data_IF_085783611890
#
_entry.id   IF_085783611890
#
_cell.length_a   1.000
_cell.length_b   1.000
_cell.length_c   1.000
_cell.angle_alpha   90.00
_cell.angle_beta   90.00
_cell.angle_gamma   90.00
#
_symmetry.space_group_name_H-M   'P 1'
#
loop_
_entity.id
_entity.type
_entity.pdbx_description
1 polymer ?
#
# COMPACT_ATOMS: atom_id res chain seq x y z
N UNK A 1 7.52 -6.28 19.05
CA UNK A 1 8.30 -7.58 18.67
C UNK A 1 7.05 -8.21 17.45
N UNK A 2 6.22 -8.31 17.44
CA UNK A 2 5.41 -8.88 16.42
C UNK A 2 3.89 -7.85 15.84
N UNK A 3 3.95 -7.13 15.44
CA UNK A 3 3.74 -6.33 15.16
C UNK A 3 4.59 -5.47 13.87
N UNK A 4 4.53 -5.45 12.65
CA UNK A 4 5.62 -5.20 11.91
C UNK A 4 5.19 -3.83 10.93
N UNK A 5 5.18 -2.81 11.11
CA UNK A 5 4.68 -1.97 10.50
C UNK A 5 4.88 -1.56 8.66
N UNK A 6 3.40 -1.62 8.38
CA UNK A 6 3.90 -1.63 6.64
C UNK A 6 4.14 -0.01 6.09
N UNK A 7 4.65 -0.57 5.55
CA UNK A 7 5.50 1.78 4.83
C UNK A 7 4.20 1.97 4.37
N UNK A 8 4.15 3.79 4.60
CA UNK A 8 3.87 4.25 3.48
C UNK A 8 4.70 4.83 2.15
N UNK A 9 4.14 4.35 0.70
CA UNK A 9 4.67 4.87 -0.32
C UNK A 9 5.44 6.24 -0.96
N UNK A 10 6.43 6.53 -0.53
CA UNK A 10 6.75 8.09 -1.04
C UNK A 10 7.93 8.11 -2.36
N UNK A 11 7.35 7.81 -3.52
CA UNK A 11 8.40 8.13 -4.65
C UNK A 11 9.25 9.32 -4.58
N UNK A 12 10.38 9.32 -4.95
CA UNK A 12 11.53 10.39 -5.08
C UNK A 12 11.56 10.66 -7.02
N UNK A 13 11.02 11.69 -6.94
CA UNK A 13 10.89 12.22 -8.16
C UNK A 13 12.25 13.02 -8.47
N UNK A 14 12.60 12.80 -9.82
CA UNK A 14 13.72 14.06 -10.57
C UNK A 14 13.58 15.29 -11.12
N UNK A 15 13.84 15.89 -10.77
CA UNK A 15 13.79 17.27 -11.79
C UNK A 15 13.59 17.22 -13.35
N UNK A 16 13.51 18.30 -13.77
CA UNK A 16 13.56 18.31 -15.07
C UNK A 16 12.87 16.81 -16.35
N UNK A 17 12.44 15.44 -15.52
CA UNK A 17 11.72 14.59 -15.87
C UNK A 17 10.40 14.31 -15.93
N UNK A 18 9.70 14.52 -17.31
CA UNK A 18 8.43 14.28 -17.39
C UNK A 18 7.72 12.86 -16.81
N UNK A 19 6.71 13.02 -16.13
CA UNK A 19 6.22 11.88 -15.47
C UNK A 19 4.73 12.08 -16.23
N UNK A 20 3.35 10.72 -15.89
CA UNK A 20 2.31 10.68 -16.24
C UNK A 20 1.92 9.29 -16.76
N UNK A 21 0.62 8.80 -17.30
CA UNK A 21 -0.13 7.56 -17.21
C UNK A 21 0.72 6.94 -18.68
N UNK A 22 1.21 7.09 -19.63
CA UNK A 22 1.35 6.79 -20.88
C UNK A 22 2.61 7.25 -21.45
N UNK A 23 3.08 6.64 -22.55
CA UNK A 23 4.65 6.63 -23.48
C UNK A 23 5.57 7.10 -22.39
N UNK A 24 6.34 7.76 -22.12
CA UNK A 24 7.80 8.40 -21.93
C UNK A 24 7.64 8.53 -20.60
N UNK A 25 6.66 9.34 -19.96
CA UNK A 25 6.43 9.78 -18.58
C UNK A 25 5.71 8.56 -18.20
N UNK A 26 4.89 7.70 -18.73
CA UNK A 26 4.42 6.50 -18.25
C UNK A 26 5.34 5.47 -17.76
N UNK A 27 6.33 5.22 -18.63
CA UNK A 27 7.24 4.69 -18.13
C UNK A 27 8.03 5.07 -17.02
N UNK A 28 8.62 6.57 -16.91
CA UNK A 28 9.81 6.62 -15.97
C UNK A 28 8.84 6.58 -14.84
N UNK A 29 7.51 7.40 -14.42
CA UNK A 29 6.79 7.14 -13.62
C UNK A 29 6.54 5.36 -12.96
N UNK A 30 6.34 4.55 -13.84
CA UNK A 30 6.37 3.24 -13.95
C UNK A 30 7.61 2.85 -12.73
N UNK A 31 9.03 3.21 -13.11
CA UNK A 31 10.30 3.02 -12.82
C UNK A 31 10.30 4.07 -11.40
N UNK A 32 10.24 4.90 -11.06
CA UNK A 32 10.13 5.70 -10.24
C UNK A 32 9.11 5.18 -8.94
N UNK A 33 7.89 4.31 -9.27
CA UNK A 33 7.02 3.95 -8.63
C UNK A 33 7.49 2.66 -8.04
N UNK A 34 7.80 1.73 -9.09
CA UNK A 34 8.68 0.15 -8.84
C UNK A 34 9.46 0.58 -7.15
N UNK A 35 10.14 1.50 -7.80
CA UNK A 35 11.57 1.53 -6.72
C UNK A 35 11.36 2.23 -5.36
N UNK A 36 10.19 2.88 -5.75
CA UNK A 36 9.57 3.48 -3.95
C UNK A 36 8.85 2.45 -3.31
N UNK A 37 8.15 1.47 -3.97
CA UNK A 37 7.74 0.01 -3.54
C UNK A 37 8.53 -0.70 -3.03
N UNK A 38 9.60 -0.83 -3.56
CA UNK A 38 10.42 -1.90 -3.72
C UNK A 38 10.35 -3.08 -4.55
N UNK A 39 9.40 -3.07 -5.49
CA UNK A 39 8.63 -4.29 -6.10
C UNK A 39 7.81 -4.23 -6.08
N UNK A 40 6.84 -4.21 -5.16
CA UNK A 40 5.70 -4.33 -4.62
C UNK A 40 4.13 -3.79 -4.73
N UNK A 41 3.07 -4.00 -4.64
CA UNK A 41 1.90 -3.78 -5.08
C UNK A 41 1.75 -2.49 -3.88
N UNK A 42 1.36 -1.30 -3.97
CA UNK A 42 1.01 -0.49 -2.99
C UNK A 42 -0.06 -1.07 -1.98
N UNK A 43 -0.98 -1.00 -2.76
CA UNK A 43 -2.01 -1.48 -1.63
C UNK A 43 -2.28 -2.68 -0.96
N UNK A 44 -1.99 -4.02 -1.73
CA UNK A 44 -1.68 -5.80 -0.91
C UNK A 44 -0.31 -5.79 -0.32
N UNK A 45 0.62 -5.41 -1.19
CA UNK A 45 1.71 -5.94 -0.47
C UNK A 45 2.35 -7.06 -1.21
N UNK A 46 1.67 -7.41 -2.07
CA UNK A 46 2.20 -8.94 -3.31
C UNK A 46 3.71 -8.15 -4.32
N UNK A 47 4.28 -9.13 -4.16
CA UNK A 47 5.56 -8.94 -5.31
C UNK A 47 4.74 -8.25 -6.94
N UNK A 48 5.40 -7.45 -7.21
CA UNK A 48 5.33 -6.91 -8.68
C UNK A 48 6.07 -7.14 -10.00
N UNK A 49 7.39 -7.10 -9.22
CA UNK A 49 8.61 -7.09 -10.10
C UNK A 49 9.20 -8.57 -9.58
N UNK A 50 9.32 -9.68 -10.91
CA UNK A 50 9.45 -11.11 -10.72
C UNK A 50 10.37 -11.05 -11.36
N UNK A 51 11.39 -11.80 -10.86
CA UNK A 51 12.56 -11.68 -12.69
C UNK A 51 12.43 -10.73 -13.53
N UNK A 52 12.97 -9.64 -12.85
CA UNK A 52 13.13 -8.63 -14.11
C UNK A 52 12.05 -7.74 -14.59
N UNK A 53 10.89 -8.74 -14.68
CA UNK A 53 9.26 -8.51 -15.25
C UNK A 53 8.28 -7.67 -14.07
N UNK A 54 8.35 -6.91 -14.58
CA UNK A 54 7.03 -5.74 -13.94
C UNK A 54 5.88 -6.38 -14.54
N UNK A 55 4.89 -6.64 -13.91
CA UNK A 55 3.98 -6.92 -13.53
C UNK A 55 2.82 -5.92 -12.71
N UNK A 56 3.32 -4.39 -12.35
CA UNK A 56 2.73 -3.21 -11.64
C UNK A 56 1.41 -2.62 -13.26
N UNK A 57 1.05 -2.48 -12.79
CA UNK A 57 0.02 -1.41 -13.11
C UNK A 57 -0.26 -0.20 -12.91
N UNK A 58 0.02 1.10 -13.50
CA UNK A 58 -0.47 2.20 -13.27
C UNK A 58 -1.68 2.34 -12.89
N UNK A 59 -1.99 3.04 -11.66
CA UNK A 59 -3.48 2.73 -11.34
C UNK A 59 -3.69 4.20 -10.50
N UNK A 60 -4.52 4.73 -11.01
CA UNK A 60 -5.33 6.37 -10.24
C UNK A 60 -6.14 6.17 -9.08
N UNK A 61 -5.15 6.84 -8.27
CA UNK A 61 -6.26 7.15 -7.10
C UNK A 61 -7.17 7.61 -6.84
N UNK A 62 -7.54 8.78 -7.02
CA UNK A 62 -9.04 9.26 -7.75
C UNK A 62 -8.86 8.93 -8.86
N UNK A 63 -9.98 8.41 -9.84
CA UNK A 63 -10.44 8.02 -10.43
C UNK A 63 -10.41 9.30 -11.54
N UNK A 64 -9.66 8.72 -13.28
CA UNK A 64 -9.52 9.72 -14.52
C UNK A 64 -11.19 10.18 -14.89
N UNK A 65 -11.82 9.29 -14.66
CA UNK A 65 -13.54 9.97 -15.29
C UNK A 65 -13.85 11.25 -14.22
N UNK A 66 -12.99 11.64 -13.37
CA UNK A 66 -13.71 12.82 -12.50
C UNK A 66 -13.11 14.29 -12.76
N UNK A 67 -11.79 14.11 -13.93
CA UNK A 67 -11.74 15.53 -14.29
C UNK A 67 -9.89 14.70 -15.34
N UNK A 68 -9.80 15.72 -16.20
CA UNK A 68 -8.71 15.07 -17.03
C UNK A 68 -7.39 15.60 -16.65
N UNK A 69 -7.61 16.56 -15.63
CA UNK A 69 -6.30 16.91 -15.01
C UNK A 69 -5.78 15.20 -14.10
N UNK A 70 -6.53 14.78 -13.48
CA UNK A 70 -5.89 13.68 -12.53
C UNK A 70 -5.45 12.63 -13.90
N UNK A 71 -5.44 12.37 -14.81
CA UNK A 71 -5.32 11.48 -16.04
C UNK A 71 -3.39 11.50 -15.44
N UNK A 72 -2.62 12.48 -16.15
CA UNK A 72 -1.45 12.29 -16.19
C UNK A 72 -0.72 13.13 -14.42
N UNK A 73 -1.35 13.48 -13.41
CA UNK A 73 -0.93 14.19 -12.58
C UNK A 73 -0.30 12.29 -11.58
N UNK A 74 1.05 12.73 -11.07
CA UNK A 74 1.71 11.90 -11.06
C UNK A 74 1.84 11.67 -9.59
N UNK A 75 1.15 12.83 -8.65
CA UNK A 75 0.70 12.20 -7.59
C UNK A 75 -0.69 11.75 -7.21
N UNK A 76 -1.63 11.47 -8.31
CA UNK A 76 -2.65 10.51 -8.02
C UNK A 76 -2.17 9.62 -8.48
N UNK A 77 -1.03 8.79 -9.16
CA UNK A 77 -0.59 7.82 -9.24
C UNK A 77 0.14 6.90 -9.44
N UNK A 78 -0.45 5.52 -8.89
CA UNK A 78 0.29 4.12 -7.98
C UNK A 78 0.39 3.19 -8.75
N UNK A 79 1.31 2.31 -8.34
CA UNK A 79 2.11 1.04 -9.05
C UNK A 79 1.15 0.08 -8.19
N UNK A 80 0.22 -1.27 -8.66
CA UNK A 80 -0.77 -2.34 -7.83
C UNK A 80 -0.39 -3.05 -8.79
N UNK A 81 -1.04 -4.16 -8.36
CA UNK A 81 -1.27 -5.06 -8.86
C UNK A 81 -2.69 -5.58 -9.61
N UNK A 82 -2.66 -6.54 -10.63
CA UNK A 82 -3.91 -6.34 -11.47
C UNK A 82 -5.02 -6.59 -10.53
N UNK A 83 -5.07 -7.10 -9.38
CA UNK A 83 -6.85 -7.46 -8.79
C UNK A 83 -6.74 -6.28 -7.99
N UNK A 84 -6.00 -5.40 -7.34
CA UNK A 84 -5.70 -4.56 -6.51
C UNK A 84 -6.41 -3.57 -7.97
N UNK A 85 -5.53 -3.38 -9.25
CA UNK A 85 -5.96 -2.57 -10.15
C UNK A 85 -7.67 -2.86 -10.84
N UNK A 86 -7.74 -3.84 -11.06
CA UNK A 86 -8.90 -4.24 -12.08
C UNK A 86 -10.34 -4.69 -11.52
N UNK A 87 -10.43 -5.26 -10.04
CA UNK A 87 -11.39 -5.71 -9.34
C UNK A 87 -11.43 -5.14 -7.65
N UNK A 88 -10.43 -4.97 -7.01
CA UNK A 88 -11.02 -4.25 -5.47
C UNK A 88 -10.87 -3.16 -5.65
N UNK A 89 -10.31 -2.32 -6.43
CA UNK A 89 -10.85 -0.73 -6.22
C UNK A 89 -11.98 -0.31 -7.67
N UNK A 90 -11.72 -0.65 -8.72
CA UNK A 90 -12.70 -0.53 -9.39
C UNK A 90 -14.33 -0.95 -8.57
N UNK A 91 -14.24 -2.22 -7.54
CA UNK A 91 -15.67 -2.16 -7.07
C UNK A 91 -16.74 -0.79 -6.46
N UNK A 92 -17.48 -0.26 -6.31
CA UNK A 92 -18.06 0.72 -6.30
C UNK A 92 -17.20 2.46 -6.61
N UNK A 93 -16.53 2.60 -7.60
CA UNK A 93 -16.04 3.90 -8.53
C UNK A 93 -16.77 4.43 -8.63
N UNK A 94 -17.91 4.08 -9.34
CA UNK A 94 -19.25 5.02 -9.55
C UNK A 94 -19.81 5.60 -8.52
N UNK A 95 -19.98 5.37 -7.34
CA UNK A 95 -20.53 5.74 -5.85
C UNK A 95 -19.49 6.85 -5.48
N UNK A 96 -18.30 6.84 -5.65
CA UNK A 96 -17.24 7.63 -5.72
C UNK A 96 -16.97 8.48 -6.50
N UNK A 97 -17.85 9.46 -7.50
CA UNK A 97 -18.27 10.43 -8.31
C UNK A 97 -18.25 11.74 -7.82
N UNK A 98 -17.11 12.63 -8.04
CA UNK A 98 -17.14 13.80 -7.54
C UNK A 98 -18.44 14.64 -8.51
N UNK A 99 -18.85 15.96 -7.61
CA UNK A 99 -19.52 16.79 -8.03
C UNK A 99 -18.86 17.74 -9.06
N UNK A 100 -19.90 18.20 -9.60
CA UNK A 100 -19.46 19.21 -10.66
C UNK A 100 -18.73 20.34 -9.89
N UNK A 101 -19.28 20.88 -8.81
CA UNK A 101 -18.60 21.77 -8.04
C UNK A 101 -16.95 21.49 -7.72
N UNK A 102 -16.96 20.26 -7.04
CA UNK A 102 -15.96 19.83 -6.74
C UNK A 102 -14.88 19.69 -7.48
N UNK A 103 -15.18 19.39 -9.35
CA UNK A 103 -13.99 19.39 -9.95
C UNK A 103 -13.74 20.68 -10.28
N UNK A 104 -14.84 21.81 -10.45
CA UNK A 104 -14.58 23.30 -10.84
C UNK A 104 -13.65 23.73 -10.19
N UNK A 105 -13.41 23.37 -8.93
CA UNK A 105 -12.62 23.70 -7.71
C UNK A 105 -11.63 23.41 -7.95
N UNK A 106 -11.49 22.31 -8.15
CA UNK A 106 -10.06 21.44 -7.94
C UNK A 106 -9.34 22.11 -9.55
N UNK A 107 -10.16 21.91 -10.53
CA UNK A 107 -9.55 23.07 -11.82
C UNK A 107 -8.91 24.39 -11.46
N UNK A 108 -9.75 24.98 -10.90
CA UNK A 108 -9.06 26.50 -10.79
C UNK A 108 -8.23 26.69 -9.87
N UNK A 109 -7.89 25.67 -8.73
CA UNK A 109 -7.06 25.31 -7.64
C UNK A 109 -5.35 24.67 -8.03
N UNK A 110 -5.65 23.66 -8.88
CA UNK A 110 -4.30 22.94 -9.36
C UNK A 110 -3.22 23.39 -10.40
N UNK A 111 -2.76 23.51 -10.20
CA UNK A 111 -0.93 24.12 -10.55
C UNK A 111 -0.62 23.49 -11.48
N UNK A 112 -1.06 22.65 -12.38
CA UNK A 112 -0.54 21.67 -13.45
C UNK A 112 0.53 21.83 -14.45
N UNK A 113 1.12 21.45 -14.22
CA UNK A 113 2.65 21.60 -15.40
C UNK A 113 2.87 20.14 -15.82
N UNK A 114 4.17 20.17 -17.22
CA UNK A 114 4.55 18.89 -17.85
C UNK A 114 5.46 18.65 -16.91
N UNK A 115 6.17 19.54 -15.74
CA UNK A 115 7.60 18.87 -15.05
C UNK A 115 6.89 18.51 -13.29
N UNK A 116 5.14 18.92 -13.08
CA UNK A 116 4.62 18.57 -12.10
C UNK A 116 5.19 17.39 -11.52
N UNK A 117 5.42 17.30 -10.24
CA UNK A 117 5.96 16.58 -9.82
C UNK A 117 5.62 16.52 -7.58
N UNK A 118 4.63 17.05 -7.74
CA UNK A 118 4.74 17.46 -6.03
C UNK A 118 3.07 17.69 -6.07
N UNK A 119 2.49 17.17 -4.95
CA UNK A 119 1.00 16.87 -4.43
C UNK A 119 0.20 18.46 -4.37
N UNK A 120 -0.20 19.19 -4.98
CA UNK A 120 -0.35 20.65 -4.95
C UNK A 120 -1.81 20.58 -3.89
N UNK A 121 -1.60 21.97 -3.55
CA UNK A 121 -3.31 22.38 -2.83
C UNK A 121 -4.28 21.73 -2.88
N UNK A 122 -4.55 22.13 -4.36
CA UNK A 122 -5.95 21.69 -5.28
C UNK A 122 -5.73 19.91 -4.98
N UNK A 123 -5.02 19.21 -5.52
CA UNK A 123 -5.15 17.84 -5.60
C UNK A 123 -5.44 17.58 -3.90
N UNK A 124 -4.42 18.20 -2.44
CA UNK A 124 -4.93 17.63 -1.42
C UNK A 124 -5.54 18.13 -0.75
N UNK A 125 -6.75 18.97 -1.15
CA UNK A 125 -8.37 19.08 -1.07
C UNK A 125 -8.99 18.12 -1.43
N UNK A 126 -8.45 17.87 -2.94
CA UNK A 126 -9.73 17.08 -3.67
C UNK A 126 -9.33 15.11 -3.34
N UNK A 127 -8.18 14.68 -2.83
CA UNK A 127 -8.34 13.83 -1.49
C UNK A 127 -8.58 14.01 -0.42
N UNK A 128 -8.61 14.75 0.40
CA UNK A 128 -9.57 14.84 1.44
C UNK A 128 -11.00 14.66 1.00
N UNK A 129 -11.60 15.25 0.09
CA UNK A 129 -13.43 15.58 -0.23
C UNK A 129 -13.43 13.95 -0.64
N UNK A 130 -12.79 13.51 -1.21
CA UNK A 130 -12.78 12.34 -2.11
C UNK A 130 -13.25 10.94 -0.84
N UNK A 131 -11.89 11.16 -0.06
CA UNK A 131 -11.95 10.22 0.96
C UNK A 131 -13.11 10.27 2.14
N UNK A 132 -14.08 10.84 2.01
CA UNK A 132 -15.19 11.45 2.66
C UNK A 132 -16.55 10.84 2.07
N UNK A 133 -16.39 10.31 0.50
CA UNK A 133 -17.10 9.94 -0.41
C UNK A 133 -17.58 8.53 0.42
N UNK A 134 -18.90 8.11 0.20
CA UNK A 134 -19.24 6.45 0.42
C UNK A 134 -18.62 5.80 -0.33
N UNK A 135 -18.12 5.00 0.28
CA UNK A 135 -16.85 3.90 -0.04
C UNK A 135 -15.44 4.28 -0.44
N UNK A 136 -15.39 5.67 -0.12
CA UNK A 136 -13.92 6.30 -0.18
C UNK A 136 -13.08 6.13 0.60
N UNK A 137 -13.18 5.41 1.62
CA UNK A 137 -12.27 5.27 2.76
C UNK A 137 -10.86 4.14 2.17
N UNK A 138 -10.38 4.96 1.20
CA UNK A 138 -9.04 4.18 0.96
C UNK A 138 -7.85 5.31 1.33
N UNK A 139 -7.40 4.53 1.83
CA UNK A 139 -5.68 5.00 2.41
C UNK A 139 -5.30 4.80 0.46
N UNK A 140 -4.86 6.04 0.12
CA UNK A 140 -4.57 6.56 -0.92
C UNK A 140 -2.91 6.66 -1.34
N UNK A 141 -2.58 6.00 -2.29
CA UNK A 141 -1.72 5.89 -2.61
C UNK A 141 -0.61 6.59 -4.42
N UNK A 142 0.26 7.02 -4.28
CA UNK A 142 1.77 7.20 -3.19
C UNK A 142 1.16 8.49 -2.30
N UNK A 143 1.88 8.32 -0.80
CA UNK A 143 1.95 9.32 0.13
C UNK A 143 1.25 9.06 1.36
N UNK A 144 -0.11 8.28 0.76
CA UNK A 144 -1.01 7.49 2.04
C UNK A 144 -2.08 8.75 2.63
N UNK A 145 -2.85 8.79 3.55
CA UNK A 145 -3.79 9.71 3.89
C UNK A 145 -3.51 9.94 5.31
N UNK A 146 -3.90 11.57 5.78
CA UNK A 146 -3.89 11.99 7.12
C UNK A 146 -5.00 12.64 7.79
N UNK A 147 -5.43 12.69 8.84
CA UNK A 147 -6.93 13.02 9.01
C UNK A 147 -6.53 14.46 9.02
N UNK A 148 -7.28 15.27 8.57
CA UNK A 148 -7.06 17.17 9.23
C UNK A 148 -7.27 17.28 10.40
N UNK A 149 -7.69 17.17 11.10
CA UNK A 149 -8.64 17.13 12.83
C UNK A 149 -6.90 16.57 13.53
N UNK A 150 -6.54 15.69 13.52
CA UNK A 150 -5.66 14.82 14.47
C UNK A 150 -4.41 14.91 14.26
N UNK A 151 -4.00 15.43 12.67
CA UNK A 151 -2.76 15.57 12.15
C UNK A 151 -2.47 13.61 12.25
N UNK A 152 -2.82 12.77 12.71
CA UNK A 152 -2.20 11.18 12.52
C UNK A 152 -2.56 10.90 11.28
N UNK A 153 -1.11 10.08 10.70
CA UNK A 153 -1.40 9.37 9.12
C UNK A 153 -1.61 7.53 9.59
N UNK A 154 -2.96 8.09 8.40
CA UNK A 154 -3.74 6.59 8.61
C UNK A 154 -2.31 5.46 8.03
N UNK A 155 -2.13 4.23 8.84
CA UNK A 155 -1.26 3.80 8.86
C UNK A 155 -1.60 1.91 9.34
N UNK A 156 -0.87 1.14 8.96
CA UNK A 156 -1.43 -0.38 8.67
C UNK A 156 -0.32 -1.10 9.58
N UNK A 157 -0.58 -1.59 10.58
CA UNK A 157 0.50 -2.71 11.19
C UNK A 157 0.11 -4.41 10.62
N UNK A 158 1.18 -5.27 10.34
CA UNK A 158 0.89 -6.28 10.44
C UNK A 158 0.92 -7.54 11.48
N UNK A 159 -0.14 -8.65 12.32
CA UNK A 159 -0.41 -9.19 13.14
C UNK A 159 0.69 -10.27 12.92
N UNK A 160 1.22 -10.72 13.22
CA UNK A 160 2.09 -11.88 13.10
C UNK A 160 1.48 -12.97 13.62
N UNK A 161 1.46 -12.79 14.86
CA UNK A 161 0.95 -13.75 15.84
C UNK A 161 -0.94 -14.61 15.27
N UNK A 162 -1.50 -13.07 14.56
CA UNK A 162 -2.87 -13.55 14.58
C UNK A 162 -2.77 -13.66 12.77
N UNK A 163 -1.50 -13.71 11.80
CA UNK A 163 -1.56 -13.41 10.96
C UNK A 163 -2.96 -12.54 10.25
N UNK A 164 -3.01 -11.22 10.41
CA UNK A 164 -3.56 -10.24 10.48
C UNK A 164 -3.25 -8.74 9.96
N UNK A 165 -3.58 -7.89 8.81
CA UNK A 165 -3.40 -6.85 9.31
C UNK A 165 -4.34 -5.77 9.67
N UNK A 166 -3.96 -4.67 10.61
CA UNK A 166 -4.77 -4.47 11.17
C UNK A 166 -4.32 -2.22 11.57
N UNK A 167 -4.91 -1.65 12.08
CA UNK A 167 -4.96 -0.37 12.27
C UNK A 167 -3.19 -0.28 12.56
N UNK A 168 -2.04 0.64 12.83
CA UNK A 168 -1.38 0.33 13.55
C UNK A 168 -1.47 1.16 15.21
N UNK A 169 -0.50 0.70 15.61
CA UNK A 169 -0.53 1.28 17.71
C UNK A 169 0.44 2.18 17.02
N UNK A 170 1.15 3.11 16.18
CA UNK A 170 1.75 4.32 15.94
C UNK A 170 1.04 5.01 16.77
N UNK A 171 -0.13 5.53 16.37
CA UNK A 171 -1.09 6.66 16.91
C UNK A 171 -2.10 5.65 17.53
N UNK A 172 -2.95 7.14 18.67
CA UNK A 172 -4.03 6.29 19.21
C UNK A 172 -5.22 7.18 18.92
N UNK A 173 -5.40 6.07 17.66
CA UNK A 173 -6.71 6.80 16.74
C UNK A 173 -7.81 6.48 17.56
N UNK A 174 -8.98 7.52 16.73
CA UNK A 174 -9.96 7.58 17.45
C UNK A 174 -10.87 6.24 16.47
N UNK A 175 -11.93 5.99 17.12
CA UNK A 175 -12.59 4.88 16.31
C UNK A 175 -13.43 4.88 14.76
N UNK A 176 -13.31 6.25 14.50
CA UNK A 176 -13.47 6.73 12.91
C UNK A 176 -12.56 6.79 12.33
N UNK A 177 -11.23 6.57 12.75
CA UNK A 177 -9.63 6.43 11.98
C UNK A 177 -9.64 5.03 11.74
N UNK A 178 -9.86 4.54 12.87
CA UNK A 178 -9.86 3.02 13.01
C UNK A 178 -10.62 2.26 11.46
N UNK A 179 -12.08 2.48 12.00
CA UNK A 179 -12.76 2.40 10.69
C UNK A 179 -12.51 2.67 9.20
N UNK A 180 -11.61 3.80 9.12
CA UNK A 180 -11.54 4.17 7.92
C UNK A 180 -10.22 3.06 7.39
N UNK A 181 -9.58 2.89 8.25
CA UNK A 181 -8.47 1.84 7.99
C UNK A 181 -8.72 0.51 7.95
N UNK A 182 -9.82 -0.37 8.45
CA UNK A 182 -10.28 -1.55 8.66
C UNK A 182 -11.16 -1.71 7.43
N UNK A 183 -11.87 -0.26 6.94
CA UNK A 183 -12.45 -0.07 5.42
C UNK A 183 -11.76 -0.07 4.19
N UNK A 184 -10.19 0.17 4.41
CA UNK A 184 -9.36 -0.15 3.22
C UNK A 184 -8.51 -1.32 3.54
N UNK A 185 -8.39 -1.69 4.41
CA UNK A 185 -8.01 -3.25 4.40
C UNK A 185 -9.07 -4.27 4.19
N UNK A 186 -10.23 -4.20 4.73
CA UNK A 186 -11.22 -4.47 4.15
C UNK A 186 -11.31 -4.78 2.24
N UNK A 187 -11.30 -3.61 1.54
CA UNK A 187 -11.28 -3.43 0.59
C UNK A 187 -10.74 -4.01 -0.41
N UNK A 188 -9.39 -4.18 0.21
CA UNK A 188 -8.13 -5.15 -0.31
C UNK A 188 -7.75 -6.50 -0.31
N UNK A 189 -9.08 -7.19 0.73
CA UNK A 189 -9.34 -7.49 1.67
C UNK A 189 -7.85 -8.61 1.69
N UNK A 190 -6.94 -7.94 2.17
CA UNK A 190 -5.83 -7.95 2.90
C UNK A 190 -5.57 -9.35 3.91
N UNK A 191 -7.28 -9.27 4.77
CA UNK A 191 -7.55 -10.55 5.68
C UNK A 191 -8.54 -11.58 5.09
N UNK A 192 -8.64 -11.53 3.96
CA UNK A 192 -9.68 -12.56 3.61
C UNK A 192 -9.01 -14.15 3.48
N UNK A 193 -9.17 -14.87 3.79
CA UNK A 193 -8.39 -16.70 3.86
C UNK A 193 -8.24 -17.06 2.28
N UNK A 194 -9.30 -16.36 1.19
CA UNK A 194 -8.76 -16.57 -0.09
C UNK A 194 -7.67 -15.62 -0.58
N UNK A 195 -7.33 -14.58 -0.36
CA UNK A 195 -6.30 -13.47 -0.75
C UNK A 195 -5.12 -13.38 0.11
N UNK A 196 -5.47 -13.51 1.32
CA UNK A 196 -4.20 -13.55 2.40
C UNK A 196 -3.29 -14.20 2.18
N UNK A 197 -1.66 -13.91 2.17
CA UNK A 197 -0.64 -14.35 2.14
C UNK A 197 -0.48 -15.65 2.84
N UNK A 198 -0.20 -16.78 2.12
CA UNK A 198 0.86 -17.99 2.82
C UNK A 198 1.75 -18.07 3.21
N UNK A 199 2.97 -16.75 2.44
CA UNK A 199 4.23 -16.90 2.07
C UNK A 199 4.65 -16.71 3.66
N UNK A 200 4.20 -15.72 4.70
CA UNK A 200 4.67 -15.53 5.63
C UNK A 200 4.92 -17.15 6.71
N UNK A 201 4.02 -18.26 6.37
CA UNK A 201 4.23 -19.21 6.91
C UNK A 201 5.29 -19.98 6.47
N UNK A 202 4.99 -20.35 5.51
CA UNK A 202 6.37 -21.21 4.54
C UNK A 202 7.93 -20.61 4.65
N UNK A 203 7.99 -19.17 5.07
CA UNK A 203 9.05 -18.78 5.35
C UNK A 203 9.34 -19.03 7.04
N UNK A 204 8.30 -19.29 7.59
CA UNK A 204 8.98 -19.42 9.20
C UNK A 204 8.91 -20.97 9.38
N UNK A 205 7.92 -21.87 8.07
CA UNK A 205 8.91 -23.47 7.84
C UNK A 205 10.12 -23.21 7.75
N UNK A 206 10.92 -22.83 6.59
CA UNK A 206 11.98 -23.10 5.60
C UNK A 206 13.01 -22.51 7.36
N UNK A 207 13.23 -21.33 7.70
CA UNK A 207 13.39 -20.76 9.10
C UNK A 207 13.78 -22.39 9.96
N UNK A 208 13.12 -22.69 10.26
CA UNK A 208 12.93 -24.02 11.35
C UNK A 208 13.56 -24.92 10.69
N UNK A 209 13.42 -25.53 9.59
CA UNK A 209 13.49 -26.39 8.83
C UNK A 209 15.63 -26.57 8.71
N UNK A 210 15.76 -25.73 7.88
CA UNK A 210 16.99 -25.23 7.62
C UNK A 210 18.27 -24.68 8.31
N UNK A 211 17.51 -24.09 10.13
CA UNK A 211 17.77 -23.37 10.87
C UNK A 211 18.60 -22.15 10.67
N UNK A 212 18.31 -21.48 9.63
CA UNK A 212 18.61 -20.31 9.28
C UNK A 212 17.44 -19.66 8.43
N UNK A 213 18.08 -17.57 8.94
CA UNK A 213 16.62 -17.11 8.15
C UNK A 213 17.06 -17.10 6.55
N UNK A 214 16.08 -16.87 5.82
CA UNK A 214 16.19 -16.97 4.51
C UNK A 214 16.55 -15.78 3.77
N UNK A 215 17.01 -15.82 2.92
CA UNK A 215 17.78 -14.38 2.26
C UNK A 215 16.21 -13.43 1.52
N UNK A 216 16.35 -12.29 1.66
CA UNK A 216 14.97 -11.20 1.79
C UNK A 216 14.89 -11.37 0.22
N UNK A 217 13.76 -11.06 -0.26
CA UNK A 217 13.50 -11.13 -1.86
C UNK A 217 12.93 -12.64 -2.50
N UNK A 218 13.06 -13.88 -1.75
CA UNK A 218 12.70 -15.03 -1.73
C UNK A 218 11.21 -15.38 -2.07
N UNK A 219 10.41 -14.43 -1.02
CA UNK A 219 8.93 -14.63 -1.18
C UNK A 219 8.56 -13.85 -1.94
N UNK A 220 7.02 -13.73 -2.25
CA UNK A 220 5.81 -13.39 -2.74
C UNK A 220 5.46 -11.97 -2.42
N UNK A 221 5.97 -11.42 -0.78
CA UNK A 221 5.15 -10.84 -0.31
C UNK A 221 5.99 -9.84 0.64
N UNK A 222 5.92 -8.81 0.71
CA UNK A 222 6.44 -7.39 1.27
C UNK A 222 6.69 -7.85 2.90
N UNK A 223 5.34 -8.12 4.01
CA UNK A 223 5.68 -8.94 5.46
C UNK A 223 7.01 -9.49 5.83
N UNK A 224 6.96 -10.49 4.86
CA UNK A 224 7.94 -11.46 5.05
C UNK A 224 9.43 -11.04 5.04
N UNK A 225 9.43 -9.93 3.95
CA UNK A 225 10.97 -9.07 3.35
C UNK A 225 11.00 -8.08 4.95
N UNK A 226 9.91 -8.12 5.40
CA UNK A 226 10.49 -6.76 6.59
C UNK A 226 10.79 -7.44 7.70
N UNK A 227 9.98 -9.06 8.09
CA UNK A 227 10.53 -9.59 8.89
C UNK A 227 11.58 -9.98 9.10
N UNK A 228 12.03 -10.48 7.92
CA UNK A 228 13.77 -10.55 7.16
C UNK A 228 14.75 -9.81 7.74
N UNK A 229 14.02 -8.66 7.39
CA UNK A 229 14.84 -7.18 7.73
C UNK A 229 14.87 -7.40 9.77
N UNK A 230 13.95 -7.17 9.96
CA UNK A 230 14.00 -7.35 11.54
C UNK A 230 14.57 -8.55 12.17
N UNK A 231 14.87 -9.90 11.83
CA UNK A 231 15.22 -10.89 11.92
C UNK A 231 16.77 -11.43 12.24
N UNK A 232 17.32 -10.74 11.19
CA UNK A 232 18.77 -10.15 10.87
C UNK A 232 19.72 -9.16 11.64
N UNK A 233 18.68 -8.60 12.20
CA UNK A 233 19.41 -7.40 13.68
C UNK A 233 19.49 -8.35 14.95
N UNK A 234 19.00 -9.43 14.95
CA UNK A 234 19.32 -10.49 16.22
C UNK A 234 20.11 -11.68 15.85
N UNK A 235 20.92 -12.13 16.80
CA UNK A 235 21.46 -12.87 16.77
C UNK A 235 20.69 -14.48 16.28
N UNK A 236 21.40 -15.23 15.17
CA UNK A 236 21.12 -16.39 14.51
C UNK A 236 19.89 -17.10 15.71
N UNK A 237 20.88 -17.43 16.51
CA UNK A 237 20.00 -18.40 17.58
C UNK A 237 18.76 -17.60 18.38
N UNK A 238 18.84 -16.46 18.41
CA UNK A 238 17.42 -15.70 18.91
C UNK A 238 16.53 -15.55 17.75
N UNK A 239 16.56 -15.34 16.63
CA UNK A 239 15.74 -15.23 15.55
C UNK A 239 14.85 -16.61 14.86
N UNK A 240 16.04 -17.82 15.35
CA UNK A 240 15.09 -18.87 15.41
C UNK A 240 14.38 -19.17 16.49
N UNK A 241 14.63 -18.94 17.68
CA UNK A 241 13.70 -19.11 18.29
C UNK A 241 12.35 -18.50 18.67
N UNK A 242 12.51 -17.42 18.30
CA UNK A 242 11.28 -16.29 17.74
C UNK A 242 10.57 -17.31 16.21
N UNK A 243 10.94 -17.50 15.72
CA UNK A 243 10.46 -18.35 14.74
C UNK A 243 9.59 -19.63 14.68
N UNK A 244 9.98 -20.43 15.54
CA UNK A 244 9.92 -21.62 16.36
C UNK A 244 8.95 -21.13 17.13
N UNK A 245 8.52 -19.95 18.35
CA UNK A 245 7.11 -19.94 18.82
C UNK A 245 6.70 -18.85 18.04
N UNK A 246 6.64 -18.51 17.60
CA UNK A 246 5.64 -18.27 16.06
C UNK A 246 4.69 -19.18 15.40
N UNK A 247 5.45 -20.13 14.93
CA UNK A 247 5.14 -21.03 14.91
C UNK A 247 4.09 -22.30 15.43
N UNK A 248 4.56 -22.10 16.53
CA UNK A 248 4.30 -23.16 17.58
C UNK A 248 2.78 -22.75 18.05
N UNK A 249 2.83 -21.01 18.06
CA UNK A 249 1.35 -20.59 18.28
C UNK A 249 0.56 -20.28 17.21
N UNK A 250 0.72 -20.15 15.77
CA UNK A 250 0.27 -20.46 14.57
C UNK A 250 -0.58 -22.11 14.23
N UNK A 251 0.38 -22.95 14.54
CA UNK A 251 -0.20 -24.60 14.78
C UNK A 251 -1.27 -24.80 15.93
N UNK A 252 -0.83 -23.97 16.88
CA UNK A 252 -1.48 -24.43 18.21
C UNK A 252 -3.47 -23.77 17.41
N UNK A 253 -3.30 -22.36 16.67
CA UNK A 253 -4.57 -21.73 16.18
C UNK A 253 -5.34 -22.54 14.88
N UNK A 254 -4.17 -22.96 14.50
CA UNK A 254 -5.01 -23.87 13.48
C UNK A 254 -5.68 -25.05 13.44
N UNK A 255 -5.53 -25.69 14.65
CA UNK A 255 -6.20 -26.85 15.73
C UNK A 255 -7.22 -26.44 16.76
N UNK A 256 -8.04 -25.24 16.92
CA UNK A 256 -9.04 -25.06 17.40
C UNK A 256 -9.91 -24.12 16.13
#
# INVERSE_FOLDING_TARGET
MFLLDMPNFIPKYKEHESYGHKGKGGENLKNILIKASKGYCMYCYAKILIDRKNFGQLEHSIEKFNCNKLVNCPANISITCSKCNGSFKKKSEKIRKLTRVEIDNFEAFSECNITCIDACNGYSDLRNIYTKKKEGEIILQPFGIKNNDTQNVYLIQYDILNQKFVPSNTYNYQDKEKEFIIKHINRFNLNDPKYRTKEFLYFIEDAIEYNAIPKKNRYCNLVVDLFIERMRILPKEKAIKICNLIYTQLTVKDKN
#
